data_IF_403332103820
#
_entry.id   IF_403332103820
#
_cell.length_a   1.000
_cell.length_b   1.000
_cell.length_c   1.000
_cell.angle_alpha   90.00
_cell.angle_beta   90.00
_cell.angle_gamma   90.00
#
_symmetry.space_group_name_H-M   'P 1'
#
loop_
_entity.id
_entity.type
_entity.pdbx_description
1 polymer ?
#
# COMPACT_ATOMS: atom_id res chain seq x y z
N UNK A 1 -69.08 51.31 -0.62
CA UNK A 1 -68.51 52.92 -0.18
C UNK A 1 -67.44 53.05 0.18
N UNK A 2 -66.51 53.87 -0.11
CA UNK A 2 -64.87 54.11 0.43
C UNK A 2 -64.23 52.69 0.48
N UNK A 3 -63.46 52.82 -0.75
CA UNK A 3 -61.66 53.60 -0.57
C UNK A 3 -60.96 54.07 -0.16
N UNK A 4 -59.95 53.36 0.68
CA UNK A 4 -58.44 54.06 0.63
C UNK A 4 -57.39 53.01 0.30
N UNK A 5 -56.49 53.73 -0.99
CA UNK A 5 -55.30 53.13 -1.24
C UNK A 5 -54.53 53.89 0.09
N UNK A 6 -53.29 53.14 0.52
CA UNK A 6 -51.68 53.74 0.50
C UNK A 6 -50.67 52.85 -0.29
N UNK A 7 -50.08 52.74 -0.92
CA UNK A 7 -49.04 53.60 -1.16
C UNK A 7 -47.87 52.69 -0.18
N UNK A 8 -47.26 52.59 -1.15
CA UNK A 8 -45.86 52.27 -0.98
C UNK A 8 -44.40 52.48 -0.15
N UNK A 9 -44.11 51.78 0.41
CA UNK A 9 -42.47 52.14 0.39
C UNK A 9 -41.10 50.80 0.19
N UNK A 10 -41.21 50.97 -0.79
CA UNK A 10 -39.94 50.19 -1.33
C UNK A 10 -38.25 50.66 -0.07
N UNK A 11 -37.87 49.50 0.50
CA UNK A 11 -37.07 49.64 1.13
C UNK A 11 -35.72 48.51 0.93
N UNK A 12 -35.27 49.16 -0.35
CA UNK A 12 -33.59 48.31 -0.55
C UNK A 12 -32.34 48.35 0.93
N UNK A 13 -32.86 47.68 1.25
CA UNK A 13 -31.30 47.15 1.99
C UNK A 13 -30.06 46.35 1.11
N UNK A 14 -29.29 47.46 0.61
CA UNK A 14 -27.77 46.89 0.29
C UNK A 14 -27.21 46.12 1.35
N UNK A 15 -27.17 45.19 1.54
CA UNK A 15 -26.50 44.54 2.60
C UNK A 15 -25.12 44.54 1.90
N UNK A 16 -23.74 45.34 1.92
CA UNK A 16 -22.70 45.14 1.44
C UNK A 16 -21.78 44.34 2.71
N UNK A 17 -21.61 43.16 2.28
CA UNK A 17 -21.20 42.55 3.23
C UNK A 17 -19.97 42.12 3.12
N UNK A 18 -19.07 43.18 3.55
CA UNK A 18 -17.68 43.04 3.60
C UNK A 18 -17.48 41.62 3.87
N UNK A 19 -16.41 40.99 2.60
CA UNK A 19 -15.79 40.07 2.81
C UNK A 19 -14.32 40.02 3.69
N UNK A 20 -14.23 40.25 4.95
CA UNK A 20 -13.11 40.43 5.65
C UNK A 20 -12.08 39.07 5.28
N UNK A 21 -11.28 38.92 4.37
CA UNK A 21 -10.10 38.38 4.17
C UNK A 21 -9.06 38.35 5.56
N UNK A 22 -9.75 37.29 5.78
CA UNK A 22 -8.86 36.94 7.45
C UNK A 22 -7.47 36.48 6.30
N UNK A 23 -6.69 37.63 6.79
CA UNK A 23 -5.02 37.17 6.86
C UNK A 23 -4.35 36.33 7.58
N UNK A 24 -4.81 35.10 7.21
CA UNK A 24 -4.15 34.43 8.36
C UNK A 24 -2.55 34.04 8.39
N UNK A 25 -1.52 35.34 8.65
CA UNK A 25 -0.43 35.01 8.48
C UNK A 25 0.03 34.16 9.70
N UNK A 26 -0.28 32.97 9.92
CA UNK A 26 0.64 31.88 10.57
C UNK A 26 1.78 31.39 9.91
N UNK A 27 2.51 31.01 10.22
CA UNK A 27 3.97 29.90 9.65
C UNK A 27 2.94 29.07 8.84
N UNK A 28 3.32 28.95 7.36
CA UNK A 28 2.63 28.15 6.45
C UNK A 28 3.97 27.21 6.49
N UNK A 29 3.68 26.25 7.73
CA UNK A 29 4.00 25.00 7.96
C UNK A 29 3.67 24.15 6.45
N UNK A 30 5.23 23.65 5.76
CA UNK A 30 5.25 23.47 4.08
C UNK A 30 3.81 22.72 3.74
N UNK A 31 3.22 23.54 3.16
CA UNK A 31 2.44 21.88 1.99
C UNK A 31 4.06 20.90 2.14
N UNK A 32 4.00 19.64 2.92
CA UNK A 32 4.65 19.06 1.92
C UNK A 32 3.85 18.63 0.68
N UNK A 33 4.51 18.66 -0.28
CA UNK A 33 4.11 18.15 -1.98
C UNK A 33 4.22 17.01 -1.46
N UNK A 34 2.54 16.58 -0.92
CA UNK A 34 2.33 15.11 -0.79
C UNK A 34 2.12 14.43 -2.58
N UNK A 35 3.76 14.64 -3.06
CA UNK A 35 3.66 13.53 -4.56
C UNK A 35 3.11 12.16 -4.21
N UNK A 36 2.04 12.25 -5.32
CA UNK A 36 1.29 10.24 -5.13
C UNK A 36 2.25 10.20 -5.34
N UNK A 37 2.07 8.91 -4.03
CA UNK A 37 3.08 7.68 -4.47
C UNK A 37 2.48 6.91 -5.36
N UNK A 38 3.88 6.32 -5.61
CA UNK A 38 3.25 5.22 -6.63
C UNK A 38 4.11 3.93 -6.54
N UNK A 39 3.27 2.66 -6.95
CA UNK A 39 3.65 1.48 -6.49
C UNK A 39 4.71 1.41 -7.86
N UNK A 40 6.19 0.46 -7.13
CA UNK A 40 6.72 -0.12 -8.02
C UNK A 40 6.63 -0.94 -8.56
N UNK A 41 6.72 -0.97 -9.69
CA UNK A 41 6.48 -2.22 -10.75
C UNK A 41 7.40 -3.32 -11.21
N UNK A 42 7.46 -4.82 -11.04
CA UNK A 42 7.95 -5.64 -11.89
C UNK A 42 8.26 -5.56 -13.04
N UNK A 43 9.68 -5.76 -13.76
CA UNK A 43 10.01 -6.03 -14.85
C UNK A 43 9.12 -6.56 -15.43
N UNK A 44 9.01 -6.52 -16.66
CA UNK A 44 8.05 -7.41 -17.62
C UNK A 44 9.15 -8.63 -18.16
N UNK A 45 8.43 -9.88 -17.90
CA UNK A 45 8.75 -10.79 -18.13
C UNK A 45 9.00 -11.50 -19.49
N UNK A 46 10.00 -11.93 -19.87
CA UNK A 46 10.19 -12.26 -21.23
C UNK A 46 10.39 -13.18 -22.09
N UNK A 47 9.56 -14.09 -20.88
CA UNK A 47 9.23 -15.59 -21.53
C UNK A 47 7.64 -15.36 -21.23
N UNK A 48 6.60 -15.00 -22.71
CA UNK A 48 4.86 -15.04 -22.24
C UNK A 48 4.54 -16.43 -21.93
N UNK A 49 5.21 -17.83 -21.58
CA UNK A 49 4.49 -18.91 -21.01
C UNK A 49 4.78 -18.80 -19.51
N UNK A 50 5.69 -18.11 -18.80
CA UNK A 50 5.53 -17.95 -17.22
C UNK A 50 4.42 -17.07 -17.10
N UNK A 51 3.90 -17.98 -15.99
CA UNK A 51 2.53 -17.87 -15.06
C UNK A 51 2.40 -16.21 -14.88
N UNK A 52 1.63 -15.05 -14.78
CA UNK A 52 1.15 -13.94 -15.25
C UNK A 52 1.64 -13.84 -13.40
N UNK A 53 1.12 -14.84 -12.50
CA UNK A 53 1.05 -14.53 -11.03
C UNK A 53 2.04 -15.82 -10.52
N UNK A 54 2.95 -15.32 -9.42
CA UNK A 54 3.60 -16.13 -8.97
C UNK A 54 2.57 -16.65 -7.63
N UNK A 55 2.66 -17.85 -7.20
CA UNK A 55 1.73 -18.04 -6.06
C UNK A 55 2.63 -19.06 -4.88
N UNK A 56 2.13 -19.36 -3.85
CA UNK A 56 2.63 -20.28 -3.04
C UNK A 56 0.75 -20.15 -2.20
N UNK A 57 0.76 -21.79 -1.89
CA UNK A 57 -0.23 -21.82 -0.66
C UNK A 57 0.33 -23.02 0.30
N UNK A 58 -0.48 -22.56 1.59
CA UNK A 58 -0.05 -23.65 2.64
C UNK A 58 -1.22 -23.48 3.26
N UNK A 59 -1.27 -24.66 4.30
CA UNK A 59 -2.24 -24.91 5.15
C UNK A 59 -1.72 -24.84 6.37
N UNK A 60 -2.01 -24.08 6.98
CA UNK A 60 -1.66 -23.40 8.46
C UNK A 60 -3.05 -23.44 9.50
N UNK A 61 -2.44 -23.82 11.05
CA UNK A 61 -3.28 -23.99 11.93
C UNK A 61 -2.63 -22.74 12.59
N UNK A 62 -3.89 -21.95 13.54
CA UNK A 62 -3.78 -20.78 13.95
C UNK A 62 -3.11 -20.96 15.55
N UNK A 63 -3.43 -22.25 15.99
CA UNK A 63 -2.81 -22.92 17.43
C UNK A 63 -1.30 -22.61 17.37
N UNK A 64 -0.51 -24.08 16.13
CA UNK A 64 0.48 -24.05 16.28
C UNK A 64 1.71 -22.69 15.38
N UNK A 65 0.77 -22.16 14.89
CA UNK A 65 1.33 -21.38 13.68
C UNK A 65 1.80 -21.78 12.52
N UNK A 66 2.47 -21.11 12.03
CA UNK A 66 3.60 -21.79 10.58
C UNK A 66 4.01 -21.01 9.61
N UNK A 67 4.70 -20.99 8.62
CA UNK A 67 5.26 -20.14 7.46
C UNK A 67 4.70 -20.58 6.16
N UNK A 68 4.99 -19.43 5.29
CA UNK A 68 4.62 -19.64 3.84
C UNK A 68 5.79 -19.15 2.85
N UNK A 69 6.41 -20.15 2.57
CA UNK A 69 7.64 -19.21 1.49
C UNK A 69 7.21 -19.36 -0.13
N UNK A 70 7.10 -18.25 -0.63
CA UNK A 70 7.69 -18.49 -2.06
C UNK A 70 8.71 -17.49 -2.97
N UNK A 71 9.48 -18.42 -3.14
CA UNK A 71 10.59 -18.07 -3.98
C UNK A 71 10.47 -18.68 -5.23
N UNK A 72 10.68 -17.34 -6.04
CA UNK A 72 10.70 -17.34 -7.51
C UNK A 72 11.38 -17.00 -8.55
N UNK A 73 12.17 -16.99 -9.58
CA UNK A 73 12.72 -16.37 -10.73
C UNK A 73 12.47 -16.55 -11.79
N UNK A 74 12.59 -15.03 -13.01
CA UNK A 74 12.41 -15.12 -13.66
C UNK A 74 13.12 -14.20 -14.82
N UNK A 75 13.82 -14.05 -16.13
CA UNK A 75 14.71 -12.97 -17.10
C UNK A 75 13.05 -12.41 -17.12
N UNK A 76 13.84 -10.82 -17.01
CA UNK A 76 12.67 -9.98 -17.64
C UNK A 76 13.65 -9.42 -19.25
N UNK A 77 12.57 -9.33 -19.60
CA UNK A 77 12.90 -8.42 -21.12
C UNK A 77 13.86 -7.52 -21.51
N UNK A 78 14.18 -7.00 -20.30
CA UNK A 78 15.46 -6.88 -20.12
C UNK A 78 17.11 -6.84 -19.78
N UNK A 79 16.72 -8.63 -19.88
CA UNK A 79 17.74 -9.39 -19.93
C UNK A 79 18.17 -9.81 -18.50
N UNK A 80 17.63 -8.69 -17.35
CA UNK A 80 18.04 -9.46 -16.21
C UNK A 80 17.16 -10.36 -15.16
N UNK A 81 17.70 -10.94 -14.43
CA UNK A 81 17.18 -12.15 -13.87
C UNK A 81 16.59 -11.54 -12.29
N UNK A 82 15.19 -11.41 -11.89
CA UNK A 82 14.46 -11.19 -11.17
C UNK A 82 14.37 -12.23 -10.01
N UNK A 83 14.73 -11.51 -9.26
CA UNK A 83 14.11 -13.02 -7.67
C UNK A 83 13.59 -12.25 -6.99
N UNK A 84 12.32 -13.49 -6.55
CA UNK A 84 11.43 -12.63 -5.49
C UNK A 84 11.61 -14.02 -4.38
N UNK A 85 11.46 -13.53 -3.11
CA UNK A 85 11.66 -14.07 -1.74
C UNK A 85 10.70 -13.51 -0.88
N UNK A 86 9.75 -14.18 -0.67
CA UNK A 86 8.58 -13.28 0.37
C UNK A 86 8.32 -14.74 1.03
N UNK A 87 8.67 -14.62 2.55
CA UNK A 87 8.26 -15.61 3.74
C UNK A 87 7.45 -14.62 4.77
N UNK A 88 5.81 -15.57 5.06
CA UNK A 88 4.73 -14.86 6.01
C UNK A 88 5.13 -15.88 7.06
N UNK A 89 5.29 -15.45 7.75
CA UNK A 89 5.12 -15.97 9.59
C UNK A 89 3.90 -15.86 10.06
N UNK A 90 2.67 -16.57 10.37
CA UNK A 90 1.77 -17.02 11.24
C UNK A 90 2.24 -16.91 12.70
N UNK A 91 2.10 -16.42 13.59
CA UNK A 91 2.87 -16.74 14.94
C UNK A 91 1.58 -17.55 16.06
N UNK A 92 2.33 -18.63 16.84
CA UNK A 92 1.40 -19.20 17.32
C UNK A 92 0.33 -18.88 18.05
N UNK A 93 -0.45 -19.66 18.93
CA UNK A 93 -2.01 -18.81 19.22
C UNK A 93 -2.32 -17.45 18.97
N UNK A 94 -2.47 -17.62 17.47
CA UNK A 94 -3.19 -16.60 16.73
C UNK A 94 -4.40 -17.23 16.90
N UNK A 95 -5.54 -16.03 17.80
CA UNK A 95 -6.65 -16.70 18.11
C UNK A 95 -8.09 -16.50 16.87
N UNK A 96 -7.42 -15.89 15.80
CA UNK A 96 -7.92 -15.41 14.92
C UNK A 96 -8.40 -16.55 14.16
N UNK A 97 -8.00 -17.67 13.91
CA UNK A 97 -8.49 -18.98 13.37
C UNK A 97 -8.13 -19.95 14.58
N UNK A 98 -8.93 -21.27 14.87
CA UNK A 98 -8.51 -21.92 15.76
C UNK A 98 -8.48 -23.74 14.91
N UNK A 99 -8.88 -22.98 14.03
CA UNK A 99 -8.59 -24.73 12.67
C UNK A 99 -7.20 -24.57 11.87
N UNK A 100 -7.64 -25.05 10.69
CA UNK A 100 -6.39 -25.29 9.08
C UNK A 100 -7.19 -24.38 8.54
N UNK A 101 -6.63 -23.60 7.93
CA UNK A 101 -6.23 -22.19 7.05
C UNK A 101 -5.97 -22.51 6.23
N UNK A 102 -5.99 -23.00 4.65
CA UNK A 102 -5.13 -22.10 3.38
C UNK A 102 -4.96 -21.30 3.01
N UNK A 103 -3.61 -20.92 3.83
CA UNK A 103 -3.16 -19.74 2.92
C UNK A 103 -2.69 -19.08 1.70
N UNK A 104 -3.03 -18.04 0.58
CA UNK A 104 -2.19 -18.18 -0.14
C UNK A 104 -1.53 -16.73 -0.48
N UNK A 105 -0.42 -16.53 -1.01
CA UNK A 105 0.28 -15.86 -0.85
C UNK A 105 0.55 -15.71 -2.55
N UNK A 106 0.19 -14.47 -3.18
CA UNK A 106 0.29 -14.50 -4.49
C UNK A 106 1.12 -12.84 -5.10
N UNK A 107 1.90 -12.50 -6.10
CA UNK A 107 3.02 -11.86 -5.83
C UNK A 107 2.93 -11.63 -7.86
N UNK A 108 1.95 -10.64 -8.49
CA UNK A 108 1.86 -10.46 -9.65
C UNK A 108 2.85 -9.47 -10.45
N UNK A 109 2.40 -8.18 -11.44
CA UNK A 109 3.41 -7.39 -11.75
C UNK A 109 3.83 -6.30 -11.09
N UNK A 110 3.27 -6.33 -9.94
CA UNK A 110 3.40 -4.93 -8.93
C UNK A 110 5.06 -5.78 -7.59
N UNK A 111 5.43 -5.30 -7.39
CA UNK A 111 6.61 -5.01 -6.15
C UNK A 111 5.60 -5.30 -5.19
N UNK A 112 4.80 -6.05 -5.25
CA UNK A 112 3.81 -6.31 -3.38
C UNK A 112 3.34 -7.97 -3.68
N UNK A 113 2.83 -7.91 -2.97
CA UNK A 113 1.69 -9.52 -2.74
C UNK A 113 0.55 -9.49 -2.11
N UNK A 114 -0.58 -10.00 -2.36
CA UNK A 114 -1.50 -9.92 -2.21
C UNK A 114 -1.39 -11.31 -1.22
N UNK A 115 -2.61 -11.61 -0.46
CA UNK A 115 -3.07 -12.65 0.55
C UNK A 115 -3.61 -13.02 0.56
N UNK A 116 -4.94 -14.10 0.30
CA UNK A 116 -6.15 -15.37 0.63
C UNK A 116 -5.96 -15.85 1.58
N UNK A 117 -7.18 -16.12 2.45
CA UNK A 117 -8.44 -15.18 1.87
C UNK A 117 -8.45 -14.21 2.75
N UNK A 118 -8.96 -12.85 2.51
CA UNK A 118 -9.19 -11.84 3.33
C UNK A 118 -9.22 -12.28 4.45
N UNK A 119 -8.33 -11.80 5.87
CA UNK A 119 -8.65 -12.09 6.93
C UNK A 119 -8.01 -11.06 8.49
N UNK A 120 -8.75 -10.71 9.07
CA UNK A 120 -7.75 -9.91 10.29
C UNK A 120 -7.37 -10.66 11.17
N UNK A 121 -6.72 -10.46 11.89
CA UNK A 121 -5.59 -11.00 12.73
C UNK A 121 -5.91 -10.41 14.49
N UNK A 122 -5.60 -11.01 15.23
CA UNK A 122 -5.66 -10.71 17.01
C UNK A 122 -4.09 -10.18 17.23
N UNK A 123 -2.97 -11.34 16.59
CA UNK A 123 -2.10 -10.73 16.73
C UNK A 123 -1.36 -10.53 15.46
N UNK A 124 -0.94 -9.40 14.79
CA UNK A 124 0.33 -9.12 13.36
C UNK A 124 0.86 -10.52 12.86
N UNK A 125 0.90 -10.91 11.73
CA UNK A 125 1.34 -11.83 10.93
C UNK A 125 2.56 -11.26 10.61
N UNK A 126 3.78 -11.32 10.42
CA UNK A 126 4.80 -10.90 9.81
C UNK A 126 5.35 -11.74 8.66
N UNK A 127 5.45 -10.48 7.82
CA UNK A 127 6.10 -10.56 6.42
C UNK A 127 7.65 -10.34 5.91
N UNK A 128 8.33 -11.05 5.82
CA UNK A 128 9.94 -10.53 4.91
C UNK A 128 9.86 -10.87 4.16
N UNK A 129 9.92 -9.60 2.96
CA UNK A 129 9.97 -9.66 1.54
C UNK A 129 10.92 -8.98 0.82
N UNK A 130 11.42 -9.84 0.05
CA UNK A 130 12.78 -9.30 -1.03
C UNK A 130 12.72 -9.15 -2.28
N UNK A 131 13.08 -8.32 -3.27
CA UNK A 131 13.07 -9.20 -4.55
C UNK A 131 14.30 -8.11 -5.01
N UNK A 132 14.55 -8.63 -5.86
CA UNK A 132 16.04 -8.55 -6.63
C UNK A 132 16.41 -8.32 -8.01
N UNK A 133 17.00 -7.41 -8.60
CA UNK A 133 16.41 -7.32 -10.50
C UNK A 133 16.15 -6.50 -11.03
N UNK A 134 15.51 -5.62 -9.97
CA UNK A 134 14.75 -4.28 -10.39
C UNK A 134 15.31 -3.56 -11.17
N UNK A 135 14.78 -2.47 -11.92
CA UNK A 135 15.53 -1.38 -12.97
C UNK A 135 15.24 -0.08 -11.19
N UNK A 136 15.48 0.20 -10.99
CA UNK A 136 15.76 1.66 -9.77
C UNK A 136 16.28 2.71 -10.14
N UNK A 137 16.63 3.03 -11.68
CA UNK A 137 17.28 4.21 -12.13
C UNK A 137 16.00 5.25 -11.85
N UNK A 138 16.19 6.57 -11.22
CA UNK A 138 15.88 7.94 -10.61
C UNK A 138 14.96 7.31 -9.76
N UNK A 139 15.22 6.12 -8.81
CA UNK A 139 14.79 5.91 -7.63
C UNK A 139 15.12 6.41 -6.69
N UNK A 140 14.81 7.62 -5.42
CA UNK A 140 15.71 8.23 -4.32
C UNK A 140 15.16 7.04 -3.05
N UNK A 141 16.34 6.05 -2.74
CA UNK A 141 15.72 5.35 -1.73
C UNK A 141 15.04 6.10 -0.50
N UNK A 142 15.35 6.75 -0.03
CA UNK A 142 14.75 7.53 1.31
C UNK A 142 13.03 7.48 0.84
N UNK A 143 12.75 8.06 -0.54
CA UNK A 143 11.36 8.14 -0.79
C UNK A 143 10.68 6.57 -0.59
N UNK A 144 11.32 5.84 -0.80
CA UNK A 144 10.59 4.43 -0.96
C UNK A 144 10.61 3.97 0.23
N UNK A 145 9.05 2.96 0.37
CA UNK A 145 8.29 2.38 1.97
C UNK A 145 7.83 1.45 1.48
N UNK A 146 7.40 0.76 2.77
CA UNK A 146 6.35 -0.90 2.23
C UNK A 146 4.84 -0.08 2.80
N UNK A 147 3.51 -0.46 2.14
CA UNK A 147 2.58 0.21 2.14
C UNK A 147 1.72 -0.78 2.71
N UNK A 148 0.58 -0.84 3.12
CA UNK A 148 -0.74 -1.44 2.73
C UNK A 148 -1.73 -0.76 1.64
N UNK A 149 -2.02 -1.73 0.41
CA UNK A 149 -2.80 -0.74 -0.51
C UNK A 149 -4.17 -1.04 -0.33
N UNK A 150 -4.94 -0.36 -0.05
CA UNK A 150 -6.20 -0.31 0.35
C UNK A 150 -7.03 -0.74 -1.19
N UNK A 151 -8.99 -1.23 -1.16
CA UNK A 151 -8.96 -1.23 -2.27
C UNK A 151 -9.38 0.03 -3.37
N UNK A 152 -8.96 1.43 -2.58
CA UNK A 152 -9.05 2.22 -3.54
C UNK A 152 -7.85 2.67 -4.17
N UNK A 153 -6.75 1.92 -4.06
CA UNK A 153 -5.87 2.13 -4.63
C UNK A 153 -4.84 3.10 -3.27
N UNK A 154 -5.70 3.68 -2.30
CA UNK A 154 -4.94 4.30 -1.46
C UNK A 154 -3.65 3.68 -0.58
N UNK A 155 -2.87 4.37 -0.07
CA UNK A 155 -1.69 3.61 0.53
C UNK A 155 -1.36 3.90 1.97
N UNK A 156 -1.69 3.31 3.04
CA UNK A 156 -1.28 3.46 4.49
C UNK A 156 0.15 2.76 5.03
N UNK A 157 1.05 3.48 5.53
CA UNK A 157 2.18 2.60 6.07
C UNK A 157 2.39 1.51 7.00
N UNK A 158 3.32 0.49 6.43
CA UNK A 158 2.92 -0.37 7.49
C UNK A 158 4.31 -0.45 8.99
N UNK A 159 3.77 -0.81 9.53
CA UNK A 159 4.64 -1.18 10.54
C UNK A 159 6.14 -2.41 10.37
N UNK A 160 7.26 -2.15 10.88
CA UNK A 160 8.20 -2.75 9.99
C UNK A 160 9.49 -2.59 10.93
N UNK A 161 10.30 -3.36 10.85
CA UNK A 161 12.08 -3.34 11.42
C UNK A 161 12.96 -2.16 10.46
N UNK A 162 12.34 -1.99 8.98
CA UNK A 162 12.66 -1.22 8.31
C UNK A 162 12.87 -1.97 6.51
N UNK A 163 12.55 -0.95 5.66
CA UNK A 163 12.91 -0.65 4.21
C UNK A 163 14.45 -0.65 4.09
N UNK A 164 15.17 -1.28 2.72
CA UNK A 164 16.28 -1.13 2.23
C UNK A 164 16.39 -1.30 1.10
N UNK A 165 16.93 -0.42 0.56
CA UNK A 165 17.03 -0.23 -1.04
C UNK A 165 18.52 -0.20 -1.55
N UNK A 166 18.88 -0.97 -2.36
CA UNK A 166 20.40 -1.25 -2.71
C UNK A 166 19.92 -0.78 -4.43
N UNK A 167 20.02 0.19 -4.86
CA UNK A 167 20.19 0.64 -6.27
C UNK A 167 21.50 -0.21 -7.49
N UNK A 168 22.32 -0.65 -6.71
CA UNK A 168 23.40 -1.12 -7.59
C UNK A 168 22.84 -2.47 -8.08
N UNK A 169 22.14 -3.24 -7.14
CA UNK A 169 21.59 -5.03 -7.70
C UNK A 169 20.07 -4.75 -7.64
N UNK A 170 19.16 -3.41 -7.29
CA UNK A 170 18.16 -3.56 -8.22
C UNK A 170 17.36 -3.92 -6.91
N UNK A 171 17.89 -3.97 -5.35
CA UNK A 171 17.17 -4.74 -4.40
C UNK A 171 16.23 -3.66 -3.47
N UNK A 172 15.38 -4.47 -3.57
CA UNK A 172 14.26 -4.07 -2.16
C UNK A 172 13.94 -4.98 -1.30
N UNK A 173 14.28 -4.48 0.09
CA UNK A 173 14.26 -5.93 1.26
C UNK A 173 12.98 -4.70 2.04
N UNK A 174 12.18 -5.22 2.92
CA UNK A 174 11.24 -4.93 3.88
C UNK A 174 11.76 -6.09 5.44
N UNK A 175 11.91 -6.03 6.14
CA UNK A 175 12.19 -6.89 7.40
C UNK A 175 10.63 -6.60 8.19
N UNK A 176 10.58 -7.61 8.44
CA UNK A 176 9.19 -7.99 10.36
C UNK A 176 8.62 -7.25 9.58
N UNK A 177 7.61 -7.22 8.25
CA UNK A 177 6.52 -6.03 8.12
C UNK A 177 5.19 -6.53 8.85
N UNK A 178 4.77 -5.64 9.85
CA UNK A 178 3.72 -6.54 10.52
C UNK A 178 2.33 -6.37 10.00
N UNK A 179 1.69 -7.60 9.72
CA UNK A 179 0.08 -7.70 9.06
C UNK A 179 -1.32 -7.30 9.55
N UNK A 180 -1.41 -6.61 10.17
CA UNK A 180 -2.78 -7.25 10.97
C UNK A 180 -3.77 -7.96 10.09
N UNK A 181 -3.94 -7.33 8.93
CA UNK A 181 -5.09 -8.08 7.63
C UNK A 181 -4.19 -8.82 6.65
N UNK A 182 -5.05 -9.70 6.25
CA UNK A 182 -4.68 -10.36 4.30
C UNK A 182 -5.59 -9.47 3.62
N UNK A 183 -4.34 -8.50 3.07
CA UNK A 183 -4.86 -7.90 1.64
C UNK A 183 -3.70 -8.48 0.50
N UNK A 184 -3.78 -6.87 -0.03
CA UNK A 184 -2.71 -6.53 -1.10
C UNK A 184 -1.79 -5.07 -0.12
N UNK A 185 -0.22 -5.56 -0.21
CA UNK A 185 1.02 -5.17 0.72
C UNK A 185 2.10 -4.47 -1.03
N UNK A 186 2.44 -3.46 -1.00
CA UNK A 186 3.67 -3.35 -1.99
C UNK A 186 4.70 -2.20 -1.47
N UNK A 187 5.95 -2.05 -2.25
CA UNK A 187 6.39 -1.26 -1.93
C UNK A 187 5.79 -0.01 -3.16
N UNK A 188 6.53 1.22 -2.42
CA UNK A 188 5.91 2.49 -3.37
C UNK A 188 6.84 3.55 -2.67
N UNK A 189 7.13 4.65 -3.79
CA UNK A 189 7.74 5.28 -3.36
C UNK A 189 7.32 6.90 -3.76
#
# INVERSE_FOLDING_TARGET
MRKLSYAAALLLLSLVGCMQESNITGPINGIENSQAKTIIMLPAKANLNVEDAFSSSQQINGTTGGEIHLAQSYLSTEGQMVNIDCRLTVPSNNSSFDDYRNITMQVSDEAGVDFFPSMTFDQPVILNFTITGLNLNGVNPADVNFYYVDPNGNLAPTVNDGVSVDLATGTLTVVNAQLPHFSRWAYAR
#
